data_IF_211762971065
#
_entry.id   IF_211762971065
#
_cell.length_a   1.000
_cell.length_b   1.000
_cell.length_c   1.000
_cell.angle_alpha   90.00
_cell.angle_beta   90.00
_cell.angle_gamma   90.00
#
_symmetry.space_group_name_H-M   'P 1'
#
loop_
_entity.id
_entity.type
_entity.pdbx_description
1 polymer ?
#
# COMPACT_ATOMS: atom_id res chain seq x y z
N UNK A 1 50.75 66.51 -18.03
CA UNK A 1 49.95 65.85 -18.78
C UNK A 1 49.18 65.13 -17.92
N UNK A 2 48.25 65.30 -17.48
CA UNK A 2 47.35 64.58 -16.48
C UNK A 2 46.85 63.24 -16.74
N UNK A 3 47.20 62.23 -15.71
CA UNK A 3 47.17 60.88 -16.53
C UNK A 3 45.20 61.07 -16.07
N UNK A 4 44.41 60.72 -17.06
CA UNK A 4 42.87 60.33 -16.94
C UNK A 4 43.19 59.14 -15.86
N UNK A 5 43.14 59.44 -15.05
CA UNK A 5 42.40 57.85 -14.06
C UNK A 5 41.32 57.30 -14.70
N UNK A 6 41.07 56.19 -15.38
CA UNK A 6 40.25 55.57 -15.58
C UNK A 6 39.56 55.27 -14.00
N UNK A 7 38.53 55.69 -14.06
CA UNK A 7 37.43 55.21 -12.74
C UNK A 7 37.07 53.93 -12.73
N UNK A 8 37.98 53.22 -12.18
CA UNK A 8 37.57 52.18 -11.70
C UNK A 8 36.68 51.66 -10.89
N UNK A 9 35.11 51.40 -11.43
CA UNK A 9 34.60 50.90 -10.16
C UNK A 9 34.50 49.79 -9.39
N UNK A 10 35.37 49.96 -8.03
CA UNK A 10 35.10 48.62 -7.28
C UNK A 10 33.68 48.89 -6.42
N UNK A 11 33.44 47.38 -6.45
CA UNK A 11 31.97 47.11 -6.14
C UNK A 11 32.29 46.49 -4.69
N UNK A 12 31.78 46.80 -3.58
CA UNK A 12 31.83 46.65 -2.16
C UNK A 12 30.95 45.45 -1.72
N UNK A 13 30.97 44.52 -1.02
CA UNK A 13 29.74 43.68 -0.65
C UNK A 13 30.09 43.69 0.98
N UNK A 14 29.32 43.65 1.91
CA UNK A 14 28.63 43.47 3.23
C UNK A 14 28.29 42.17 3.44
N UNK A 15 29.26 41.36 4.25
CA UNK A 15 29.08 39.92 4.74
C UNK A 15 28.67 40.21 6.33
N UNK A 16 27.30 39.78 6.72
CA UNK A 16 26.81 39.83 8.16
C UNK A 16 26.72 38.15 8.52
N UNK A 17 26.37 38.23 9.99
CA UNK A 17 25.96 36.39 10.12
C UNK A 17 24.74 36.16 9.61
N UNK A 18 23.79 37.04 9.03
CA UNK A 18 22.53 36.22 8.23
C UNK A 18 23.01 36.35 6.82
N UNK A 19 23.86 37.11 6.29
CA UNK A 19 23.85 37.17 4.50
C UNK A 19 25.86 36.59 4.55
N UNK A 20 26.30 35.85 4.02
CA UNK A 20 27.19 35.89 3.47
C UNK A 20 27.25 35.52 2.11
N UNK A 21 28.04 35.81 1.43
CA UNK A 21 28.44 36.09 0.35
C UNK A 21 29.59 34.87 -0.21
N UNK A 22 29.91 34.46 0.39
CA UNK A 22 31.09 33.41 0.05
C UNK A 22 30.31 31.85 1.14
N UNK A 23 29.19 32.51 1.44
CA UNK A 23 28.81 30.49 1.84
C UNK A 23 27.79 29.78 0.49
N UNK A 24 27.85 28.75 0.00
CA UNK A 24 27.11 28.05 -0.26
C UNK A 24 25.75 28.32 -0.24
N UNK A 25 24.53 28.93 -1.28
CA UNK A 25 22.91 29.10 0.01
C UNK A 25 22.53 27.35 -0.33
N UNK A 26 21.60 27.94 0.38
CA UNK A 26 20.85 26.72 0.98
C UNK A 26 19.80 26.08 -0.41
N UNK A 27 19.20 27.03 -0.88
CA UNK A 27 19.24 26.17 -2.45
C UNK A 27 19.83 25.19 -3.22
N UNK A 28 21.03 25.55 -3.25
CA UNK A 28 22.12 25.14 -3.89
C UNK A 28 22.34 23.56 -2.84
N UNK A 29 22.26 23.84 -1.83
CA UNK A 29 22.88 22.62 -1.00
C UNK A 29 21.62 21.84 -1.21
N UNK A 30 20.35 22.08 -1.70
CA UNK A 30 19.13 21.40 -1.26
C UNK A 30 19.40 20.74 -2.93
N UNK A 31 19.97 21.11 -3.72
CA UNK A 31 19.83 20.67 -5.19
C UNK A 31 20.70 19.59 -4.99
N UNK A 32 21.82 19.37 -4.59
CA UNK A 32 23.11 18.68 -4.47
C UNK A 32 22.61 17.47 -3.98
N UNK A 33 22.64 17.82 -2.58
CA UNK A 33 21.45 16.26 -1.94
C UNK A 33 20.63 15.91 -2.31
N UNK A 34 19.54 16.54 -3.11
CA UNK A 34 18.33 16.33 -3.44
C UNK A 34 19.02 15.16 -4.80
N UNK A 35 19.25 15.57 -5.80
CA UNK A 35 20.33 14.75 -6.76
C UNK A 35 20.87 13.57 -6.44
N UNK A 36 22.07 13.73 -5.63
CA UNK A 36 22.70 12.60 -4.68
C UNK A 36 21.66 11.63 -4.21
N UNK A 37 20.91 11.74 -3.42
CA UNK A 37 19.56 10.84 -3.05
C UNK A 37 18.94 10.66 -3.97
N UNK A 38 18.48 10.90 -5.49
CA UNK A 38 18.18 10.39 -6.43
C UNK A 38 19.17 9.05 -7.11
N UNK A 39 20.43 9.52 -7.37
CA UNK A 39 21.10 9.46 -8.46
C UNK A 39 21.71 7.99 -6.97
N UNK A 40 21.94 7.68 -5.73
CA UNK A 40 22.76 7.03 -5.27
C UNK A 40 21.94 5.36 -4.50
N UNK A 41 20.77 6.16 -4.74
CA UNK A 41 19.55 4.97 -3.92
C UNK A 41 18.92 4.19 -5.35
N UNK A 42 18.90 2.83 -5.27
CA UNK A 42 18.23 2.18 -6.26
C UNK A 42 17.15 2.43 -6.35
N UNK A 43 16.63 3.14 -7.59
CA UNK A 43 15.03 3.69 -8.02
C UNK A 43 13.84 3.05 -7.34
N UNK A 44 14.07 1.44 -7.11
CA UNK A 44 12.91 0.26 -6.46
C UNK A 44 13.11 0.96 -5.43
N UNK A 45 14.06 1.06 -4.62
CA UNK A 45 13.96 1.36 -3.21
C UNK A 45 13.82 3.03 -2.41
N UNK A 46 13.84 3.74 -3.53
CA UNK A 46 12.91 5.11 -3.40
C UNK A 46 11.67 5.09 -3.27
N UNK A 47 10.83 5.20 -1.59
CA UNK A 47 9.53 5.88 -1.96
C UNK A 47 9.01 6.62 -2.63
N UNK A 48 9.91 7.64 -2.62
CA UNK A 48 9.43 8.97 -2.73
C UNK A 48 10.20 9.18 -4.05
N UNK A 49 10.49 8.75 -5.27
CA UNK A 49 10.70 9.00 -6.52
C UNK A 49 10.05 9.97 -7.39
N UNK A 50 9.10 9.97 -7.70
CA UNK A 50 8.42 10.69 -8.51
C UNK A 50 8.42 12.56 -7.40
N UNK A 51 8.42 12.28 -5.95
CA UNK A 51 8.35 13.51 -5.26
C UNK A 51 9.51 14.29 -5.57
N UNK A 52 11.25 13.36 -5.17
CA UNK A 52 11.88 14.19 -5.50
C UNK A 52 12.27 14.58 -6.31
N UNK A 53 11.97 13.57 -8.06
CA UNK A 53 12.19 14.11 -9.36
C UNK A 53 11.66 15.69 -9.19
N UNK A 54 10.02 15.80 -8.60
CA UNK A 54 9.41 16.74 -8.91
C UNK A 54 10.26 17.97 -8.25
N UNK A 55 10.70 17.92 -6.76
CA UNK A 55 11.23 18.67 -6.10
C UNK A 55 12.30 19.52 -6.57
N UNK A 56 13.54 18.59 -7.60
CA UNK A 56 14.86 18.63 -8.10
C UNK A 56 14.07 19.63 -9.44
N UNK A 57 12.81 19.45 -10.38
CA UNK A 57 12.22 20.29 -11.03
C UNK A 57 12.50 22.01 -10.21
N UNK A 58 11.64 21.92 -9.16
CA UNK A 58 11.06 22.75 -8.94
C UNK A 58 12.23 23.88 -8.50
N UNK A 59 13.32 23.09 -7.53
CA UNK A 59 14.77 24.04 -7.39
C UNK A 59 15.42 24.17 -8.50
N UNK A 60 15.80 23.53 -9.42
CA UNK A 60 16.31 24.27 -10.59
C UNK A 60 15.42 25.71 -11.32
N UNK A 61 14.15 25.33 -11.41
CA UNK A 61 13.32 25.89 -11.99
C UNK A 61 13.46 27.30 -11.32
N UNK A 62 13.41 27.52 -9.80
CA UNK A 62 13.48 28.48 -8.62
C UNK A 62 15.08 29.90 -8.61
N UNK A 63 15.95 29.00 -9.43
CA UNK A 63 17.59 29.77 -9.76
C UNK A 63 17.20 30.34 -10.82
N UNK A 64 15.96 30.19 -11.81
CA UNK A 64 15.98 31.37 -12.63
C UNK A 64 16.88 31.42 -13.49
N UNK A 65 17.75 30.30 -14.17
CA UNK A 65 19.44 30.17 -14.73
C UNK A 65 18.86 29.61 -16.07
N UNK A 66 18.64 29.96 -17.33
CA UNK A 66 18.97 29.23 -18.75
C UNK A 66 19.86 27.92 -18.28
N UNK A 67 20.95 27.82 -17.71
CA UNK A 67 21.36 26.55 -17.97
C UNK A 67 20.75 25.50 -16.75
N UNK A 68 19.68 25.83 -16.05
CA UNK A 68 18.94 24.98 -15.62
C UNK A 68 18.43 23.88 -16.47
N UNK A 69 17.87 24.09 -17.75
CA UNK A 69 16.89 24.04 -18.93
C UNK A 69 17.13 21.91 -19.25
N UNK A 70 18.90 22.27 -18.98
CA UNK A 70 19.09 20.15 -19.80
C UNK A 70 18.68 19.66 -18.19
N UNK A 71 18.72 19.92 -17.01
CA UNK A 71 18.94 19.55 -15.99
C UNK A 71 17.13 19.03 -15.96
N UNK A 72 16.29 19.89 -15.82
CA UNK A 72 14.89 20.22 -15.85
C UNK A 72 14.18 18.95 -17.26
N UNK A 73 14.83 19.24 -18.08
CA UNK A 73 14.61 18.31 -19.29
C UNK A 73 15.04 16.60 -19.24
N UNK A 74 16.32 16.72 -18.65
CA UNK A 74 16.35 15.09 -17.78
C UNK A 74 15.79 14.48 -17.10
N UNK A 75 15.52 15.38 -15.94
CA UNK A 75 14.59 15.20 -15.15
C UNK A 75 13.14 14.83 -15.12
N UNK A 76 12.97 15.20 -16.92
CA UNK A 76 10.79 14.94 -17.28
C UNK A 76 11.36 13.53 -17.97
N UNK A 77 12.78 13.11 -18.74
CA UNK A 77 12.62 12.31 -18.98
C UNK A 77 13.17 10.71 -18.04
N UNK A 78 13.39 11.36 -16.89
CA UNK A 78 13.54 10.10 -15.40
C UNK A 78 12.52 9.98 -15.20
N UNK A 79 11.34 10.34 -15.01
CA UNK A 79 9.80 11.00 -14.49
C UNK A 79 9.68 9.77 -15.26
N UNK A 80 9.32 10.15 -16.68
CA UNK A 80 8.77 9.04 -18.09
C UNK A 80 9.28 7.71 -17.97
N UNK A 81 10.28 7.30 -17.70
CA UNK A 81 11.30 5.84 -17.65
C UNK A 81 10.74 5.36 -16.40
N UNK A 82 11.20 6.15 -15.15
CA UNK A 82 10.77 5.32 -14.09
C UNK A 82 9.24 4.73 -14.35
N UNK A 83 8.09 5.61 -14.78
CA UNK A 83 6.59 4.88 -14.98
C UNK A 83 6.91 3.94 -15.62
N UNK A 84 7.44 3.78 -16.94
CA UNK A 84 7.26 2.73 -18.09
C UNK A 84 7.87 1.55 -17.13
N UNK A 85 8.95 1.92 -16.73
CA UNK A 85 9.92 0.82 -15.80
C UNK A 85 8.88 0.16 -14.76
N UNK A 86 8.43 1.02 -13.88
CA UNK A 86 7.11 0.44 -12.92
C UNK A 86 6.16 -0.85 -13.22
N UNK A 87 5.70 -0.25 -14.65
CA UNK A 87 4.72 -1.18 -15.14
C UNK A 87 5.49 -2.30 -15.77
N UNK A 88 6.59 -2.17 -16.07
CA UNK A 88 7.45 -3.89 -15.94
C UNK A 88 7.46 -4.73 -15.23
N UNK A 89 8.20 -3.47 -14.01
CA UNK A 89 8.60 -4.53 -12.89
C UNK A 89 7.13 -5.09 -11.85
N UNK A 90 6.09 -4.13 -12.25
CA UNK A 90 5.20 -4.98 -11.58
C UNK A 90 4.41 -6.11 -12.26
N UNK A 91 4.39 -6.01 -13.98
CA UNK A 91 4.33 -7.17 -14.19
C UNK A 91 5.01 -8.73 -13.88
N UNK A 92 6.43 -8.24 -13.87
CA UNK A 92 7.01 -9.19 -13.48
C UNK A 92 6.66 -9.70 -12.40
N UNK A 93 6.73 -9.07 -11.09
CA UNK A 93 5.88 -8.85 -9.30
C UNK A 93 4.51 -9.98 -9.25
N UNK A 94 4.11 -9.52 -10.18
CA UNK A 94 2.53 -10.09 -10.86
C UNK A 94 3.16 -11.96 -10.99
N UNK A 95 3.12 -11.53 -11.78
CA UNK A 95 4.01 -12.92 -12.61
C UNK A 95 4.62 -13.77 -11.30
N UNK A 96 5.45 -13.44 -10.87
CA UNK A 96 5.87 -14.36 -9.92
C UNK A 96 5.25 -14.80 -8.65
N UNK A 97 4.49 -13.60 -8.36
CA UNK A 97 3.06 -13.71 -7.29
C UNK A 97 2.54 -14.82 -7.28
N UNK A 98 1.85 -14.95 -8.92
CA UNK A 98 0.56 -16.05 -9.35
C UNK A 98 1.48 -17.44 -9.19
N UNK A 99 2.96 -17.39 -9.22
CA UNK A 99 3.54 -18.66 -8.83
C UNK A 99 3.65 -19.13 -7.21
N UNK A 100 3.99 -18.03 -6.66
CA UNK A 100 3.99 -18.22 -5.53
C UNK A 100 2.82 -18.76 -4.80
N UNK A 101 1.57 -18.09 -5.18
CA UNK A 101 0.33 -18.11 -4.84
C UNK A 101 0.10 -19.73 -5.36
N UNK A 102 0.63 -20.08 -6.53
CA UNK A 102 0.03 -21.47 -7.10
C UNK A 102 0.56 -22.67 -6.14
N UNK A 103 2.17 -22.60 -5.97
CA UNK A 103 3.05 -23.04 -5.07
C UNK A 103 2.27 -23.62 -3.33
N UNK A 104 1.57 -22.18 -3.04
CA UNK A 104 1.08 -22.68 -1.57
C UNK A 104 0.25 -22.75 -1.70
N UNK A 105 -0.82 -22.66 -3.08
CA UNK A 105 -2.44 -23.60 -2.91
C UNK A 105 -1.96 -25.11 -3.00
N UNK A 106 -1.08 -25.41 -3.91
CA UNK A 106 -0.68 -26.43 -3.88
C UNK A 106 -0.07 -27.10 -2.71
N UNK A 107 0.34 -26.28 -2.00
CA UNK A 107 1.04 -27.26 -0.68
C UNK A 107 0.36 -27.32 0.46
N UNK A 108 -1.10 -26.32 0.29
CA UNK A 108 -1.80 -26.68 1.31
C UNK A 108 -3.47 -27.35 1.09
N UNK A 109 -3.32 -27.75 -0.26
CA UNK A 109 -4.32 -28.49 -0.90
C UNK A 109 -3.83 -30.44 -0.13
N UNK A 110 -2.56 -29.95 -1.14
CA UNK A 110 -1.52 -31.69 -0.08
C UNK A 110 -1.29 -31.88 1.17
N UNK A 111 -1.22 -30.58 1.99
CA UNK A 111 -1.19 -30.66 3.38
C UNK A 111 -3.03 -31.20 4.30
N UNK A 112 -3.88 -30.67 3.81
CA UNK A 112 -5.11 -30.88 4.18
C UNK A 112 -5.06 -32.47 3.46
N UNK A 113 -5.22 -32.73 2.72
CA UNK A 113 -5.29 -34.15 2.31
C UNK A 113 -4.22 -35.14 3.39
N UNK A 114 -3.58 -35.06 3.52
CA UNK A 114 -2.39 -35.69 4.44
C UNK A 114 -3.10 -35.68 5.57
N UNK A 115 -3.47 -34.65 6.16
CA UNK A 115 -3.80 -34.59 7.61
C UNK A 115 -5.19 -35.35 7.56
N UNK A 116 -6.06 -35.15 6.41
CA UNK A 116 -7.34 -36.11 6.48
C UNK A 116 -7.17 -36.99 6.78
N UNK A 117 -6.03 -37.70 5.75
CA UNK A 117 -5.82 -39.39 5.81
C UNK A 117 -5.19 -39.46 7.20
N UNK A 118 -4.11 -38.75 7.89
CA UNK A 118 -3.81 -38.96 9.31
C UNK A 118 -4.98 -39.35 10.16
N UNK A 119 -5.48 -38.02 10.46
CA UNK A 119 -6.89 -38.23 10.94
C UNK A 119 -7.92 -39.23 10.97
N UNK A 120 -8.10 -39.86 9.83
CA UNK A 120 -8.98 -41.07 9.40
C UNK A 120 -8.12 -42.68 10.14
N UNK A 121 -6.46 -42.76 9.84
CA UNK A 121 -6.17 -43.92 10.14
C UNK A 121 -5.98 -43.55 11.54
N UNK A 122 -5.99 -42.16 12.05
CA UNK A 122 -5.72 -42.04 13.77
C UNK A 122 -6.77 -42.31 14.75
N UNK A 123 -8.02 -42.17 14.34
CA UNK A 123 -9.39 -42.29 14.71
C UNK A 123 -9.90 -43.70 14.65
N UNK A 124 -10.27 -44.22 16.02
CA UNK A 124 -10.63 -45.84 15.95
C UNK A 124 -11.84 -45.89 15.15
N UNK A 125 -11.74 -47.47 14.24
CA UNK A 125 -13.19 -47.63 13.68
C UNK A 125 -14.45 -47.44 14.17
N UNK A 126 -14.54 -47.54 15.27
CA UNK A 126 -15.62 -47.60 16.56
C UNK A 126 -16.26 -46.95 17.04
N UNK A 127 -15.33 -45.16 16.47
CA UNK A 127 -15.89 -44.07 16.94
C UNK A 127 -16.30 -43.72 15.51
N UNK A 128 -16.17 -44.26 14.36
CA UNK A 128 -16.61 -43.34 13.20
C UNK A 128 -18.60 -44.62 13.33
N UNK A 129 -18.56 -45.85 13.83
CA UNK A 129 -19.71 -46.55 14.01
C UNK A 129 -20.25 -45.91 14.89
N UNK A 130 -20.14 -45.35 16.17
CA UNK A 130 -20.89 -44.65 17.28
C UNK A 130 -21.39 -43.66 16.81
N UNK A 131 -20.54 -42.78 16.24
CA UNK A 131 -20.97 -41.43 14.89
C UNK A 131 -22.19 -41.32 14.62
N UNK A 132 -21.95 -42.53 13.19
CA UNK A 132 -23.29 -43.34 12.53
C UNK A 132 -24.66 -43.18 13.38
N UNK A 133 -24.09 -44.14 14.34
CA UNK A 133 -25.39 -44.88 14.58
C UNK A 133 -25.76 -43.72 15.90
N UNK A 134 -25.20 -42.42 16.53
CA UNK A 134 -25.81 -41.53 16.97
C UNK A 134 -26.51 -40.45 16.02
N UNK A 135 -26.11 -40.23 14.77
CA UNK A 135 -26.78 -39.57 13.73
C UNK A 135 -27.86 -40.00 13.07
N UNK A 136 -27.88 -41.28 13.09
CA UNK A 136 -29.03 -42.35 12.79
C UNK A 136 -30.06 -42.08 13.42
N UNK A 137 -29.77 -41.82 14.96
CA UNK A 137 -30.99 -42.05 16.21
C UNK A 137 -31.57 -40.79 16.08
N UNK A 138 -30.38 -39.51 16.10
CA UNK A 138 -30.71 -38.08 16.04
C UNK A 138 -31.76 -37.73 14.68
N UNK A 139 -31.46 -38.51 13.88
CA UNK A 139 -32.35 -38.11 12.55
C UNK A 139 -33.49 -38.94 12.60
N UNK A 140 -33.40 -39.69 13.30
CA UNK A 140 -34.99 -40.75 13.47
C UNK A 140 -36.04 -39.61 14.12
N UNK A 141 -35.19 -39.22 15.33
CA UNK A 141 -35.81 -38.44 16.24
C UNK A 141 -36.35 -37.09 15.48
N UNK A 142 -35.82 -36.21 15.07
CA UNK A 142 -35.93 -35.03 14.13
C UNK A 142 -36.64 -35.52 13.09
N UNK A 143 -36.49 -36.45 12.38
CA UNK A 143 -37.81 -37.07 11.24
C UNK A 143 -38.88 -37.03 12.00
N UNK A 144 -39.11 -37.65 13.28
CA UNK A 144 -40.41 -38.16 13.64
C UNK A 144 -41.02 -36.67 14.02
N UNK A 145 -40.12 -35.62 14.95
CA UNK A 145 -40.83 -34.57 14.83
C UNK A 145 -41.01 -33.45 13.97
N UNK A 146 -40.54 -33.26 12.74
CA UNK A 146 -40.95 -32.51 11.45
C UNK A 146 -42.68 -33.76 11.10
N UNK A 147 -42.40 -34.83 11.03
CA UNK A 147 -43.69 -35.16 10.88
C UNK A 147 -44.88 -34.98 11.68
N UNK A 148 -44.61 -35.13 13.05
CA UNK A 148 -45.63 -34.60 14.21
C UNK A 148 -45.79 -32.49 14.04
N UNK A 149 -44.94 -32.37 13.83
CA UNK A 149 -45.39 -30.64 13.34
C UNK A 149 -45.55 -30.65 12.09
N UNK A 150 -45.75 -31.43 11.47
CA UNK A 150 -46.09 -31.03 10.05
C UNK A 150 -47.72 -32.15 10.28
N UNK A 151 -48.01 -32.93 10.80
CA UNK A 151 -49.37 -32.93 11.17
C UNK A 151 -50.17 -32.32 11.94
N UNK A 152 -49.24 -31.44 12.85
CA UNK A 152 -50.11 -30.42 13.86
C UNK A 152 -50.69 -29.37 12.59
N UNK A 153 -49.78 -28.61 12.03
CA UNK A 153 -49.92 -28.01 10.90
C UNK A 153 -50.84 -28.21 10.62
N UNK A 154 -51.21 -29.44 9.54
CA UNK A 154 -52.02 -29.70 8.54
C UNK A 154 -53.39 -29.97 9.63
N UNK A 155 -53.61 -30.75 10.45
CA UNK A 155 -54.73 -31.08 11.69
C UNK A 155 -55.16 -29.89 11.93
N UNK A 156 -54.42 -29.16 12.40
CA UNK A 156 -55.41 -27.28 13.06
C UNK A 156 -55.86 -26.67 11.88
N UNK A 157 -55.04 -26.71 10.80
CA UNK A 157 -55.74 -25.56 9.66
C UNK A 157 -57.07 -26.44 8.97
N UNK A 158 -56.91 -27.54 9.15
CA UNK A 158 -58.25 -28.74 8.56
C UNK A 158 -59.28 -28.86 9.90
N UNK A 159 -58.79 -28.36 10.75
CA UNK A 159 -60.34 -28.36 11.85
C UNK A 159 -60.86 -26.94 11.39
N UNK A 160 -60.33 -26.00 11.10
CA UNK A 160 -60.34 -24.45 10.90
C UNK A 160 -61.66 -24.54 9.15
N UNK A 161 -61.32 -25.64 8.76
CA UNK A 161 -61.80 -25.89 7.63
C UNK A 161 -63.12 -27.02 7.90
N UNK A 162 -62.91 -28.13 8.28
CA UNK A 162 -63.74 -28.35 8.39
C UNK A 162 -65.32 -28.24 8.74
N UNK A 163 -65.22 -27.40 10.05
CA UNK A 163 -66.38 -25.95 10.44
C UNK A 163 -67.11 -26.09 9.33
N UNK A 164 -66.20 -25.31 8.46
CA UNK A 164 -67.22 -24.67 6.98
C UNK A 164 -67.72 -25.25 5.87
N UNK A 165 -66.64 -26.50 5.56
CA UNK A 165 -66.04 -27.36 4.68
C UNK A 165 -65.94 -29.00 4.53
N UNK A 166 -66.49 -29.53 5.04
CA UNK A 166 -66.01 -30.97 5.57
C UNK A 166 -65.56 -31.79 4.57
N UNK A 167 -64.43 -31.84 4.47
CA UNK A 167 -63.96 -32.69 3.58
C UNK A 167 -62.79 -32.18 2.19
N UNK A 168 -62.47 -31.06 2.55
CA UNK A 168 -61.56 -30.02 1.74
C UNK A 168 -60.42 -30.86 1.50
N UNK A 169 -59.63 -31.19 0.35
CA UNK A 169 -58.14 -31.29 0.88
C UNK A 169 -56.91 -30.48 0.26
N UNK A 170 -57.31 -28.57 0.46
CA UNK A 170 -57.15 -27.68 -0.09
C UNK A 170 -55.49 -27.45 0.93
N UNK A 171 -55.17 -28.15 1.70
CA UNK A 171 -53.80 -27.87 2.90
C UNK A 171 -52.82 -28.69 2.46
N UNK A 172 -52.21 -28.88 1.56
CA UNK A 172 -51.27 -29.70 1.26
C UNK A 172 -49.75 -29.34 1.07
N UNK A 173 -49.61 -27.94 0.44
CA UNK A 173 -48.61 -27.61 0.06
C UNK A 173 -47.61 -26.39 0.54
N UNK A 174 -47.31 -26.17 2.24
CA UNK A 174 -46.29 -25.31 2.60
C UNK A 174 -44.91 -25.37 1.60
N UNK A 175 -44.69 -24.56 1.20
CA UNK A 175 -43.55 -23.95 0.10
C UNK A 175 -42.45 -22.98 1.01
N UNK A 176 -41.38 -23.42 1.14
CA UNK A 176 -40.51 -22.36 1.77
C UNK A 176 -39.54 -22.04 0.83
N UNK A 177 -39.18 -20.10 0.97
CA UNK A 177 -38.32 -19.59 -0.06
C UNK A 177 -37.01 -19.27 1.14
N UNK A 178 -35.74 -18.95 0.87
CA UNK A 178 -34.37 -18.67 1.71
C UNK A 178 -34.35 -17.15 0.90
N UNK A 179 -33.56 -16.38 1.33
CA UNK A 179 -32.75 -15.31 0.97
C UNK A 179 -31.69 -15.02 2.00
N UNK A 180 -30.33 -15.07 1.74
CA UNK A 180 -29.49 -14.65 2.70
C UNK A 180 -29.43 -12.86 3.14
N UNK A 181 -30.17 -12.49 2.41
CA UNK A 181 -30.36 -10.94 2.96
C UNK A 181 -30.70 -10.64 4.05
N UNK A 182 -29.98 -9.41 4.85
CA UNK A 182 -30.71 -9.75 6.19
C UNK A 182 -31.99 -9.21 6.62
N UNK A 183 -32.45 -9.48 7.49
CA UNK A 183 -33.62 -9.64 7.84
C UNK A 183 -34.46 -8.35 7.82
N UNK A 184 -33.71 -6.82 8.14
CA UNK A 184 -34.03 -5.66 8.03
C UNK A 184 -34.83 -4.90 6.48
N UNK A 185 -34.08 -5.81 5.73
CA UNK A 185 -34.01 -5.82 4.22
C UNK A 185 -35.71 -6.65 3.69
N UNK A 186 -35.84 -7.78 4.38
CA UNK A 186 -36.73 -8.36 3.69
C UNK A 186 -38.16 -7.57 3.47
N UNK A 187 -38.17 -8.05 1.89
CA UNK A 187 -39.65 -7.63 1.10
C UNK A 187 -40.26 -8.91 1.17
N UNK A 188 -41.97 -8.36 0.63
CA UNK A 188 -42.45 -9.78 0.01
C UNK A 188 -42.05 -10.24 -1.41
N UNK A 189 -41.38 -11.81 -1.96
CA UNK A 189 -41.11 -12.04 -2.41
C UNK A 189 -42.09 -13.02 -3.27
N UNK A 190 -42.29 -12.80 -4.62
CA UNK A 190 -42.68 -13.89 -5.68
C UNK A 190 -44.43 -13.56 -5.15
N UNK A 191 -44.69 -13.50 -4.57
CA UNK A 191 -46.48 -13.30 -3.70
C UNK A 191 -45.88 -14.41 -2.53
N UNK A 192 -44.80 -14.88 -2.07
CA UNK A 192 -44.87 -15.42 -0.93
C UNK A 192 -44.68 -14.06 0.28
N UNK A 193 -45.09 -14.66 1.25
CA UNK A 193 -45.13 -13.46 2.68
C UNK A 193 -43.52 -13.95 3.48
N UNK A 194 -43.59 -13.20 4.28
CA UNK A 194 -42.36 -13.34 5.28
C UNK A 194 -42.76 -14.07 5.87
N UNK A 195 -41.63 -15.16 6.87
CA UNK A 195 -42.10 -16.12 8.14
C UNK A 195 -41.49 -15.18 8.94
N UNK A 196 -42.12 -14.77 10.38
CA UNK A 196 -41.79 -14.00 11.34
C UNK A 196 -40.15 -14.22 11.71
N UNK A 197 -39.77 -12.84 12.50
CA UNK A 197 -38.40 -12.14 12.49
C UNK A 197 -37.62 -12.97 13.35
N UNK A 198 -38.30 -13.96 14.14
CA UNK A 198 -37.74 -15.05 14.96
C UNK A 198 -37.14 -16.18 15.10
N UNK A 199 -36.86 -16.47 13.73
CA UNK A 199 -36.46 -17.72 13.12
C UNK A 199 -35.18 -17.65 12.86
N UNK A 200 -33.96 -16.92 11.66
CA UNK A 200 -33.22 -16.57 11.08
C UNK A 200 -33.20 -14.71 11.23
N UNK A 201 -32.03 -14.63 11.05
CA UNK A 201 -31.18 -13.45 11.01
C UNK A 201 -31.45 -12.95 9.68
N UNK A 202 -31.70 -13.67 8.59
CA UNK A 202 -31.71 -13.63 6.89
C UNK A 202 -33.79 -13.84 7.15
N UNK A 203 -33.88 -13.66 5.52
CA UNK A 203 -35.30 -13.68 4.89
C UNK A 203 -35.57 -15.14 5.07
N UNK A 204 -36.92 -15.65 5.47
CA UNK A 204 -37.35 -16.85 4.91
C UNK A 204 -38.88 -16.54 5.01
N UNK A 205 -39.26 -17.20 3.55
CA UNK A 205 -40.46 -16.73 3.04
C UNK A 205 -41.25 -18.25 2.83
N UNK A 206 -42.59 -17.94 3.27
CA UNK A 206 -43.73 -19.28 2.48
C UNK A 206 -44.60 -18.04 1.55
N UNK A 207 -45.50 -19.40 1.18
CA UNK A 207 -46.44 -19.19 0.20
C UNK A 207 -47.85 -18.65 1.14
N UNK A 208 -47.73 -18.17 1.98
CA UNK A 208 -48.97 -17.97 2.53
C UNK A 208 -49.86 -17.07 2.50
N UNK A 209 -49.92 -16.48 1.83
CA UNK A 209 -51.29 -15.68 0.89
C UNK A 209 -51.93 -16.50 0.15
N UNK A 210 -50.80 -17.73 -0.87
CA UNK A 210 -51.79 -18.81 -1.55
C UNK A 210 -52.31 -19.56 -0.68
N UNK A 211 -51.91 -19.94 0.82
CA UNK A 211 -52.59 -20.78 2.31
C UNK A 211 -54.04 -20.61 2.32
N UNK A 212 -54.01 -18.80 2.41
CA UNK A 212 -54.79 -18.43 3.20
C UNK A 212 -55.90 -18.18 2.25
N UNK A 213 -55.81 -17.88 0.85
CA UNK A 213 -56.89 -18.63 -0.44
C UNK A 213 -57.52 -19.38 -0.22
N UNK A 214 -57.04 -20.16 0.63
CA UNK A 214 -58.18 -21.52 0.92
C UNK A 214 -59.25 -21.45 2.25
N UNK A 215 -59.26 -20.10 2.24
CA UNK A 215 -59.90 -19.91 3.85
C UNK A 215 -60.77 -19.15 3.43
N UNK A 216 -62.06 -18.71 3.74
CA UNK A 216 -62.89 -17.40 4.23
C UNK A 216 -62.72 -16.45 4.55
N UNK A 217 -62.93 -15.60 4.26
CA UNK A 217 -62.20 -13.98 4.63
C UNK A 217 -62.46 -14.09 6.10
N UNK A 218 -63.39 -14.65 6.86
CA UNK A 218 -63.90 -14.95 8.10
C UNK A 218 -62.89 -15.84 8.85
N UNK A 219 -62.47 -16.38 8.60
CA UNK A 219 -61.56 -17.19 9.33
C UNK A 219 -60.07 -17.40 8.83
N UNK A 220 -59.77 -16.42 7.71
CA UNK A 220 -58.45 -16.21 7.34
C UNK A 220 -57.04 -15.63 8.18
N UNK A 221 -57.99 -14.59 9.63
CA UNK A 221 -57.31 -14.44 11.11
C UNK A 221 -57.05 -15.92 11.87
N UNK A 222 -57.81 -16.63 12.01
CA UNK A 222 -57.46 -17.64 12.77
C UNK A 222 -56.24 -18.77 11.88
N UNK A 223 -56.49 -19.21 10.78
CA UNK A 223 -55.60 -19.79 10.01
C UNK A 223 -53.93 -19.28 10.25
N UNK A 224 -54.24 -17.67 9.60
CA UNK A 224 -53.19 -17.09 10.17
C UNK A 224 -52.66 -16.87 11.43
N UNK A 225 -52.94 -17.37 12.65
CA UNK A 225 -51.96 -17.54 13.90
C UNK A 225 -51.89 -18.91 13.46
N UNK A 226 -52.48 -19.74 13.51
CA UNK A 226 -51.79 -21.45 13.17
C UNK A 226 -50.77 -21.64 12.49
N UNK A 227 -50.48 -20.91 11.36
CA UNK A 227 -49.26 -20.56 10.43
C UNK A 227 -48.20 -20.42 11.43
N UNK A 228 -48.48 -19.03 11.93
CA UNK A 228 -47.44 -18.18 12.62
C UNK A 228 -46.83 -18.85 13.73
N UNK A 229 -47.50 -19.88 14.28
CA UNK A 229 -47.42 -20.55 15.37
C UNK A 229 -46.58 -21.67 15.42
N UNK A 230 -46.70 -22.50 14.05
CA UNK A 230 -46.02 -24.00 13.50
C UNK A 230 -44.89 -24.08 12.72
N UNK A 231 -45.19 -23.04 11.67
CA UNK A 231 -44.23 -22.96 10.68
C UNK A 231 -42.89 -22.42 10.80
N UNK A 232 -42.34 -21.80 12.06
CA UNK A 232 -40.88 -21.65 12.62
C UNK A 232 -40.61 -22.46 13.03
N UNK A 233 -41.31 -23.31 13.74
CA UNK A 233 -40.83 -25.19 14.14
C UNK A 233 -39.87 -26.02 13.04
N UNK A 234 -41.58 -25.90 12.40
CA UNK A 234 -41.15 -26.84 11.45
C UNK A 234 -40.16 -26.65 10.27
N UNK A 235 -39.87 -25.11 10.04
CA UNK A 235 -38.64 -24.71 9.36
C UNK A 235 -37.38 -25.26 9.83
N UNK A 236 -37.23 -24.64 11.34
CA UNK A 236 -36.13 -25.16 11.73
C UNK A 236 -35.90 -26.79 11.85
N UNK A 237 -36.57 -27.79 12.12
CA UNK A 237 -36.70 -28.95 12.18
C UNK A 237 -36.18 -29.53 10.50
N UNK A 238 -36.73 -28.50 9.35
CA UNK A 238 -36.32 -29.06 8.59
C UNK A 238 -34.97 -29.09 7.95
N UNK A 239 -34.93 -27.41 8.22
CA UNK A 239 -33.25 -27.50 8.03
C UNK A 239 -32.05 -27.84 8.74
N UNK A 240 -32.77 -28.30 9.97
CA UNK A 240 -31.54 -29.42 11.06
C UNK A 240 -31.55 -30.98 10.55
N UNK A 241 -32.73 -31.71 9.54
CA UNK A 241 -32.52 -32.18 9.18
C UNK A 241 -31.76 -32.34 8.00
N UNK A 242 -32.15 -31.63 6.40
CA UNK A 242 -31.79 -31.58 5.60
C UNK A 242 -31.00 -30.15 5.11
N UNK A 243 -30.96 -29.15 6.20
CA UNK A 243 -30.16 -28.28 5.08
C UNK A 243 -31.36 -27.41 4.50
N UNK A 244 -31.23 -26.40 3.50
CA UNK A 244 -31.77 -25.95 2.46
C UNK A 244 -31.23 -26.34 1.16
N UNK A 245 -31.72 -26.46 0.02
CA UNK A 245 -31.29 -26.17 -1.69
C UNK A 245 -32.01 -25.28 -2.19
N UNK A 246 -31.51 -23.99 -2.93
CA UNK A 246 -32.39 -23.42 -3.50
C UNK A 246 -31.94 -23.79 -4.94
N UNK A 247 -32.55 -24.38 -6.01
CA UNK A 247 -32.19 -24.98 -7.22
C UNK A 247 -32.29 -23.92 -7.81
N UNK A 248 -32.50 -22.09 -7.55
CA UNK A 248 -32.52 -21.52 -8.67
C UNK A 248 -31.09 -20.72 -8.56
N UNK A 249 -30.18 -20.83 -7.43
CA UNK A 249 -28.98 -20.39 -7.66
C UNK A 249 -28.29 -21.62 -7.29
N UNK A 250 -28.41 -22.95 -7.20
CA UNK A 250 -27.22 -23.58 -7.42
C UNK A 250 -26.94 -23.72 -5.95
N UNK A 251 -27.33 -23.15 -4.56
CA UNK A 251 -26.64 -23.07 -3.65
C UNK A 251 -27.32 -23.89 -2.05
N UNK A 252 -26.32 -24.56 -1.95
CA UNK A 252 -26.69 -24.98 -0.20
C UNK A 252 -26.39 -24.20 0.88
N UNK A 253 -27.42 -24.07 2.03
CA UNK A 253 -27.47 -23.26 2.83
C UNK A 253 -27.51 -24.30 4.32
N UNK A 254 -27.15 -23.99 5.15
CA UNK A 254 -27.24 -24.84 6.60
C UNK A 254 -26.51 -26.20 6.06
N UNK A 255 -25.89 -26.61 5.73
CA UNK A 255 -24.60 -27.70 5.21
C UNK A 255 -23.87 -28.56 6.76
N UNK A 256 -24.05 -27.82 7.18
CA UNK A 256 -23.80 -28.95 8.12
C UNK A 256 -25.09 -29.49 9.23
N UNK A 257 -26.14 -29.74 8.50
CA UNK A 257 -27.19 -30.99 8.61
C UNK A 257 -27.22 -32.25 9.45
N UNK A 258 -28.20 -32.67 9.52
CA UNK A 258 -27.83 -34.07 10.48
C UNK A 258 -27.36 -35.17 9.38
N UNK A 259 -28.08 -35.09 7.84
CA UNK A 259 -28.01 -35.97 6.76
C UNK A 259 -26.70 -35.13 6.32
N UNK A 260 -26.41 -34.69 5.92
CA UNK A 260 -25.06 -34.20 5.56
C UNK A 260 -23.64 -34.40 6.29
N UNK A 261 -23.49 -34.14 7.88
CA UNK A 261 -23.07 -34.98 8.76
C UNK A 261 -23.49 -36.68 8.53
N UNK A 262 -23.93 -37.15 8.50
CA UNK A 262 -24.04 -38.47 8.30
C UNK A 262 -23.62 -39.06 7.15
N UNK A 263 -23.91 -38.44 6.03
CA UNK A 263 -23.17 -38.61 4.66
C UNK A 263 -21.58 -38.65 5.03
N UNK A 264 -21.36 -37.51 5.44
CA UNK A 264 -19.71 -37.20 5.71
C UNK A 264 -19.27 -38.20 7.05
N UNK A 265 -19.60 -38.58 7.44
CA UNK A 265 -19.57 -39.93 8.67
C UNK A 265 -19.34 -41.25 7.76
N UNK A 266 -19.95 -41.33 7.12
CA UNK A 266 -20.36 -42.49 6.32
C UNK A 266 -19.02 -43.39 5.34
N UNK A 267 -18.87 -41.75 4.68
CA UNK A 267 -17.74 -41.51 3.77
C UNK A 267 -16.75 -42.01 4.01
N UNK A 268 -16.18 -41.09 5.80
CA UNK A 268 -14.82 -41.46 6.46
C UNK A 268 -14.79 -42.71 6.62
N UNK A 269 -15.96 -43.40 7.07
CA UNK A 269 -15.67 -44.65 7.61
C UNK A 269 -15.57 -45.54 6.37
N UNK A 270 -16.00 -45.10 5.28
CA UNK A 270 -15.58 -45.99 4.17
C UNK A 270 -14.13 -46.07 3.73
N UNK A 271 -13.47 -44.57 3.60
CA UNK A 271 -12.20 -44.29 3.28
C UNK A 271 -11.38 -44.98 4.00
N UNK A 272 -11.70 -44.61 5.62
CA UNK A 272 -11.03 -45.46 6.60
C UNK A 272 -10.82 -47.02 6.33
N UNK A 273 -11.70 -47.64 5.98
CA UNK A 273 -11.83 -49.25 5.78
C UNK A 273 -10.82 -49.40 4.43
N UNK A 274 -10.82 -48.83 3.83
CA UNK A 274 -10.28 -48.77 2.31
C UNK A 274 -8.78 -48.37 2.70
N UNK A 275 -8.40 -47.01 3.22
CA UNK A 275 -6.66 -47.59 4.10
C UNK A 275 -6.70 -48.61 4.92
N UNK A 276 -7.26 -49.01 5.96
CA UNK A 276 -7.07 -50.14 6.77
C UNK A 276 -6.62 -51.37 5.78
N UNK A 277 -7.18 -51.78 4.64
CA UNK A 277 -6.60 -53.01 4.20
C UNK A 277 -5.57 -52.87 2.92
N UNK A 278 -5.08 -51.56 3.73
CA UNK A 278 -3.46 -51.30 2.22
C UNK A 278 -2.44 -51.26 3.61
N UNK A 279 -2.34 -52.24 4.74
CA UNK A 279 -1.31 -52.11 6.11
C UNK A 279 -1.06 -50.62 6.11
N UNK A 280 -2.42 -50.25 7.31
CA UNK A 280 -2.63 -49.27 7.55
C UNK A 280 -1.34 -48.52 8.99
N UNK A 281 -0.70 -49.18 9.59
CA UNK A 281 0.34 -48.61 10.29
C UNK A 281 1.53 -47.78 9.79
N UNK A 282 2.07 -48.79 8.31
CA UNK A 282 3.14 -48.30 7.29
C UNK A 282 2.69 -47.63 6.79
N UNK A 283 1.38 -47.10 6.66
CA UNK A 283 0.76 -46.24 5.67
C UNK A 283 0.59 -44.85 6.53
N UNK A 284 0.37 -44.77 7.94
CA UNK A 284 0.26 -43.69 8.59
C UNK A 284 1.57 -43.02 9.13
N UNK A 285 2.57 -44.07 9.07
CA UNK A 285 4.20 -43.47 8.92
C UNK A 285 4.62 -42.56 7.86
N UNK A 286 3.76 -43.02 6.49
CA UNK A 286 4.43 -42.88 5.79
C UNK A 286 3.66 -41.51 5.04
N UNK A 287 2.50 -41.06 5.45
CA UNK A 287 1.79 -40.14 4.92
C UNK A 287 2.50 -38.75 6.49
N UNK A 288 2.96 -39.59 7.67
CA UNK A 288 3.05 -38.44 8.43
C UNK A 288 4.80 -37.95 8.02
N UNK A 289 5.52 -38.85 7.18
CA UNK A 289 6.73 -38.39 6.82
C UNK A 289 6.70 -37.39 5.55
N UNK A 290 5.30 -37.81 4.92
CA UNK A 290 5.40 -37.13 3.36
C UNK A 290 4.69 -35.52 3.95
N UNK A 291 4.09 -35.99 5.26
CA UNK A 291 3.23 -33.78 5.87
C UNK A 291 4.54 -33.48 5.79
N UNK A 292 5.34 -33.82 7.01
CA UNK A 292 6.86 -33.25 7.39
C UNK A 292 7.47 -32.92 6.27
N UNK A 293 7.96 -33.71 5.04
CA UNK A 293 8.51 -33.36 3.82
C UNK A 293 7.90 -32.31 2.99
N UNK A 294 6.29 -32.23 3.05
CA UNK A 294 6.36 -31.10 2.43
C UNK A 294 5.94 -29.51 3.43
N UNK A 295 5.76 -29.95 4.51
CA UNK A 295 5.76 -28.67 5.53
C UNK A 295 7.43 -27.95 5.06
N UNK A 296 8.59 -28.75 5.29
CA UNK A 296 10.02 -28.56 5.20
C UNK A 296 9.95 -27.86 3.63
N UNK A 297 9.18 -28.20 2.63
CA UNK A 297 9.34 -28.08 1.39
C UNK A 297 8.57 -26.47 1.04
N UNK A 298 7.62 -26.38 1.98
CA UNK A 298 6.79 -25.03 1.74
C UNK A 298 7.47 -23.90 2.53
N UNK A 299 8.39 -23.94 3.19
CA UNK A 299 9.20 -23.20 4.26
C UNK A 299 10.46 -22.85 3.03
N UNK A 300 10.62 -23.54 2.24
CA UNK A 300 11.59 -23.20 1.08
C UNK A 300 11.41 -22.30 0.04
N UNK A 301 9.80 -22.45 0.35
CA UNK A 301 9.06 -21.54 -0.83
C UNK A 301 8.86 -20.03 -0.33
N UNK A 302 8.88 -20.36 1.17
CA UNK A 302 8.35 -18.77 2.03
C UNK A 302 10.00 -18.00 1.94
N UNK A 303 11.38 -19.12 2.41
CA UNK A 303 12.23 -18.30 2.59
C UNK A 303 13.18 -17.37 1.31
N UNK A 304 12.35 -17.48 0.00
CA UNK A 304 12.74 -16.60 -1.04
C UNK A 304 12.87 -14.98 -0.10
N UNK A 305 14.21 -14.55 -0.36
CA UNK A 305 14.73 -13.44 0.32
C UNK A 305 14.07 -11.96 -0.56
N UNK A 306 12.66 -12.37 -1.82
CA UNK A 306 12.42 -10.90 -2.45
C UNK A 306 10.93 -11.50 -2.03
N UNK A 307 10.53 -12.49 -0.64
CA UNK A 307 9.11 -12.16 -0.29
C UNK A 307 8.93 -11.22 1.26
N UNK A 308 7.55 -10.68 1.28
CA UNK A 308 7.92 -9.94 2.58
C UNK A 308 7.11 -10.86 3.85
N UNK A 309 6.96 -10.31 4.88
CA UNK A 309 6.41 -11.10 5.83
C UNK A 309 4.81 -11.58 6.25
N UNK A 310 3.98 -11.19 4.77
CA UNK A 310 3.38 -11.39 4.06
C UNK A 310 3.11 -12.61 2.82
N UNK A 311 4.43 -13.32 2.54
CA UNK A 311 4.64 -13.71 1.09
C UNK A 311 4.29 -13.61 -0.02
N UNK A 312 4.07 -11.93 0.07
CA UNK A 312 4.36 -11.20 -0.95
C UNK A 312 5.41 -10.31 -1.77
N UNK A 313 5.96 -10.55 -2.75
CA UNK A 313 6.59 -9.89 -3.75
C UNK A 313 7.08 -8.54 -3.42
N UNK A 314 8.36 -8.37 -2.58
CA UNK A 314 8.89 -7.34 -2.40
C UNK A 314 9.74 -6.88 -3.64
N UNK A 315 9.44 -5.97 -4.24
CA UNK A 315 10.00 -5.02 -5.08
C UNK A 315 10.98 -3.84 -4.57
N UNK A 316 11.07 -3.78 -3.74
CA UNK A 316 12.19 -2.96 -3.33
C UNK A 316 13.20 -4.12 -2.50
N UNK A 317 13.08 -5.08 -2.38
CA UNK A 317 14.24 -5.98 -1.54
C UNK A 317 15.22 -6.48 -1.99
N UNK A 318 16.63 -5.85 -1.75
CA UNK A 318 17.78 -6.21 -2.48
C UNK A 318 17.72 -7.96 -3.58
N UNK A 319 17.23 -8.76 -3.16
CA UNK A 319 17.07 -9.70 -3.65
C UNK A 319 16.01 -9.69 -5.19
N UNK A 320 15.07 -9.26 -4.54
CA UNK A 320 13.96 -8.67 -6.19
C UNK A 320 14.82 -7.66 -7.46
N UNK A 321 15.88 -6.71 -6.58
CA UNK A 321 16.61 -5.97 -7.38
C UNK A 321 17.33 -5.80 -8.26
N UNK A 322 18.47 -7.07 -7.50
CA UNK A 322 19.70 -8.38 -7.85
C UNK A 322 18.99 -9.19 -9.07
N UNK A 323 17.13 -9.36 -8.92
CA UNK A 323 16.67 -10.30 -10.42
C UNK A 323 16.72 -9.53 -11.61
N UNK A 324 16.04 -8.08 -11.08
CA UNK A 324 15.75 -7.15 -12.27
C UNK A 324 17.22 -6.38 -13.13
N UNK A 325 18.20 -7.15 -12.68
CA UNK A 325 19.67 -7.00 -13.13
C UNK A 325 19.37 -6.42 -14.57
N UNK A 326 18.79 -6.48 -15.34
CA UNK A 326 18.79 -6.12 -16.43
C UNK A 326 17.65 -4.62 -16.47
N UNK A 327 16.88 -4.11 -16.42
CA UNK A 327 16.37 -2.95 -16.39
C UNK A 327 16.99 -1.72 -15.98
N UNK A 328 16.97 -0.76 -17.44
CA UNK A 328 17.91 0.15 -17.24
C UNK A 328 17.50 1.35 -15.98
N UNK A 329 17.81 1.68 -15.93
CA UNK A 329 18.37 2.95 -14.75
C UNK A 329 17.12 3.97 -15.22
N UNK A 330 16.13 4.38 -14.57
CA UNK A 330 15.24 5.40 -14.62
C UNK A 330 15.71 6.59 -14.66
N UNK A 331 16.87 7.06 -13.97
CA UNK A 331 17.73 8.02 -13.45
C UNK A 331 19.15 8.14 -14.24
N UNK A 332 19.30 7.11 -15.08
CA UNK A 332 20.38 7.46 -16.41
C UNK A 332 20.32 8.61 -17.12
N UNK A 333 19.62 9.33 -17.84
CA UNK A 333 19.46 10.32 -18.48
C UNK A 333 19.71 11.58 -17.56
N UNK A 334 19.44 11.59 -16.21
CA UNK A 334 19.70 12.61 -15.60
C UNK A 334 21.20 12.87 -14.79
N UNK A 335 21.46 11.44 -14.44
CA UNK A 335 23.26 10.90 -14.08
C UNK A 335 23.99 11.82 -15.11
N UNK A 336 23.76 11.67 -16.57
CA UNK A 336 24.52 11.64 -17.52
C UNK A 336 24.63 13.08 -17.68
N UNK A 337 24.11 13.78 -17.59
CA UNK A 337 23.63 15.43 -17.41
C UNK A 337 24.52 16.02 -16.36
N UNK A 338 23.76 15.84 -14.87
CA UNK A 338 24.31 15.88 -13.78
C UNK A 338 25.97 15.80 -13.44
N UNK A 339 26.88 14.71 -14.04
CA UNK A 339 28.25 14.62 -14.33
C UNK A 339 28.66 15.08 -15.27
N UNK A 340 27.75 15.92 -16.56
CA UNK A 340 28.55 16.21 -17.79
C UNK A 340 29.23 17.48 -16.87
N UNK A 341 30.66 17.61 -16.84
CA UNK A 341 31.37 18.54 -16.61
C UNK A 341 31.23 19.96 -16.95
N UNK A 342 31.13 20.15 -18.76
CA UNK A 342 30.86 21.27 -19.60
C UNK A 342 29.35 22.01 -18.50
N UNK A 343 28.50 21.29 -18.43
CA UNK A 343 26.88 21.74 -18.21
C UNK A 343 26.98 22.14 -16.09
N UNK A 344 28.07 21.44 -15.55
CA UNK A 344 28.34 21.53 -14.26
C UNK A 344 29.04 23.08 -14.39
N UNK A 345 30.31 22.91 -14.72
CA UNK A 345 30.83 24.63 -15.32
C UNK A 345 29.80 25.55 -15.65
N UNK A 346 28.92 25.32 -16.58
CA UNK A 346 28.05 26.34 -17.29
C UNK A 346 27.48 26.82 -16.21
N UNK A 347 26.52 26.02 -15.32
CA UNK A 347 25.81 25.98 -14.19
C UNK A 347 26.12 27.16 -13.43
N UNK A 348 27.37 26.53 -12.73
CA UNK A 348 28.20 26.91 -11.45
C UNK A 348 28.19 28.75 -11.98
N UNK A 349 29.38 28.47 -12.51
CA UNK A 349 29.11 29.94 -13.12
C UNK A 349 28.03 30.80 -13.20
N UNK A 350 27.11 29.94 -13.60
CA UNK A 350 25.79 31.07 -14.16
C UNK A 350 25.40 31.51 -12.53
N UNK A 351 25.30 30.50 -11.67
CA UNK A 351 24.51 30.48 -10.22
C UNK A 351 25.63 31.50 -9.45
N UNK A 352 26.73 31.68 -9.41
CA UNK A 352 28.39 32.63 -9.04
C UNK A 352 27.44 34.05 -9.76
N UNK A 353 27.54 34.12 -10.69
CA UNK A 353 27.10 35.37 -11.25
C UNK A 353 26.21 36.13 -10.77
N UNK A 354 25.03 35.12 -10.60
CA UNK A 354 23.72 35.23 -10.01
C UNK A 354 23.88 36.39 -8.76
N UNK A 355 24.80 35.16 -7.95
CA UNK A 355 25.23 35.32 -6.38
C UNK A 355 25.46 36.82 -6.25
N UNK A 356 26.26 37.34 -6.91
CA UNK A 356 26.51 38.47 -7.28
C UNK A 356 25.45 39.44 -7.25
N UNK A 357 24.92 39.01 -8.33
CA UNK A 357 23.88 40.84 -9.24
C UNK A 357 22.97 40.62 -8.21
N UNK A 358 22.37 39.68 -7.79
CA UNK A 358 20.75 39.59 -6.81
C UNK A 358 21.30 39.69 -5.17
N UNK A 359 22.35 40.40 -5.13
CA UNK A 359 22.85 40.51 -3.43
C UNK A 359 21.73 41.89 -3.13
N UNK A 360 21.54 41.38 -1.78
CA UNK A 360 20.72 43.01 -1.15
C UNK A 360 21.09 43.93 -1.87
N UNK A 361 20.91 45.28 -1.74
CA UNK A 361 21.08 46.39 -2.85
C UNK A 361 22.07 47.43 -1.37
N UNK A 362 20.82 46.82 0.15
CA UNK A 362 21.36 47.34 1.24
C UNK A 362 22.60 46.84 1.61
N UNK A 363 23.49 45.97 1.65
CA UNK A 363 24.24 45.00 1.79
C UNK A 363 25.52 45.39 0.42
N UNK A 364 25.36 46.53 -0.38
CA UNK A 364 26.38 47.15 -1.65
C UNK A 364 26.68 47.94 -1.29
N UNK A 365 27.83 48.45 -1.49
CA UNK A 365 28.54 49.39 -1.90
C UNK A 365 29.65 49.57 -3.23
N UNK A 366 29.84 51.24 -3.03
CA UNK A 366 30.89 51.42 -4.50
C UNK A 366 32.07 52.36 -3.89
N UNK A 367 33.22 51.76 -4.37
CA UNK A 367 34.44 52.77 -4.01
C UNK A 367 34.34 54.18 -5.08
N UNK A 368 34.53 55.15 -4.49
CA UNK A 368 34.96 56.34 -5.03
C UNK A 368 36.31 56.45 -6.19
N UNK A 369 35.83 57.24 -7.09
CA UNK A 369 37.65 57.42 -8.05
C UNK A 369 38.73 57.78 -6.82
N UNK A 370 38.31 58.44 -5.94
CA UNK A 370 39.18 58.66 -5.05
C UNK A 370 39.93 57.43 -3.86
N UNK A 371 39.16 56.22 -3.84
CA UNK A 371 39.40 55.60 -2.87
C UNK A 371 38.60 55.56 -1.73
N UNK A 372 37.78 56.64 -1.60
CA UNK A 372 36.56 56.78 -0.49
C UNK A 372 35.22 56.11 -0.42
N UNK A 373 34.64 55.48 0.19
CA UNK A 373 33.64 54.67 0.60
C UNK A 373 32.55 54.55 2.02
N UNK A 374 31.89 54.55 2.06
CA UNK A 374 30.72 54.70 3.42
C UNK A 374 30.39 53.39 3.46
N UNK A 375 30.42 52.81 4.35
CA UNK A 375 29.35 51.19 5.00
C UNK A 375 28.17 51.85 5.12
N UNK A 376 27.34 51.28 5.03
CA UNK A 376 25.86 51.35 5.36
C UNK A 376 26.13 50.98 6.85
N UNK A 377 25.50 51.83 7.65
CA UNK A 377 25.09 51.56 9.40
C UNK A 377 24.41 50.69 9.59
N UNK A 378 24.62 48.88 9.17
CA UNK A 378 23.85 47.92 9.47
C UNK A 378 24.97 47.06 10.75
N UNK A 379 23.75 47.22 11.61
CA UNK A 379 24.89 46.75 13.21
C UNK A 379 25.23 45.23 13.38
N UNK A 380 25.49 45.22 12.17
CA UNK A 380 26.45 43.10 12.39
C UNK A 380 26.94 43.19 10.80
N UNK A 381 27.68 44.06 10.47
CA UNK A 381 28.85 43.82 9.40
C UNK A 381 29.87 43.23 10.33
N UNK A 382 30.09 42.09 9.67
CA UNK A 382 31.48 41.02 9.99
C UNK A 382 32.86 40.95 9.32
N UNK A 383 32.40 41.34 7.87
CA UNK A 383 33.50 41.11 7.03
C UNK A 383 32.91 42.22 5.80
N UNK A 384 34.29 42.81 4.77
CA UNK A 384 33.86 43.38 3.86
C UNK A 384 34.65 42.52 2.73
N UNK A 385 33.67 42.70 1.32
CA UNK A 385 34.72 41.83 -0.18
C UNK A 385 34.27 42.91 -0.76
N UNK A 386 35.69 43.25 -0.96
CA UNK A 386 35.87 44.11 -2.83
C UNK A 386 35.92 43.58 -3.72
N UNK A 387 35.74 43.74 -4.88
CA UNK A 387 35.45 43.39 -6.00
C UNK A 387 36.42 44.38 -7.13
N UNK A 388 37.19 44.09 -7.66
CA UNK A 388 37.94 44.51 -7.88
C UNK A 388 37.85 44.88 -10.01
N UNK A 389 37.63 45.94 -10.78
CA UNK A 389 37.10 45.56 -11.91
C UNK A 389 37.94 44.81 -13.01
N UNK A 390 38.99 44.46 -12.84
CA UNK A 390 39.73 43.74 -13.57
C UNK A 390 39.65 42.18 -13.09
N UNK A 391 38.47 42.30 -12.68
CA UNK A 391 37.97 40.43 -12.52
C UNK A 391 39.08 39.74 -11.99
N UNK A 392 40.80 39.73 -11.57
CA UNK A 392 41.46 38.77 -11.27
C UNK A 392 41.85 39.05 -9.71
N UNK A 393 41.05 39.29 -8.75
CA UNK A 393 41.33 39.55 -7.78
C UNK A 393 40.32 40.21 -6.55
N UNK A 394 40.09 39.48 -5.58
CA UNK A 394 39.32 40.16 -4.68
C UNK A 394 39.80 40.50 -3.10
N UNK A 395 39.29 41.52 -2.81
CA UNK A 395 39.98 41.90 -1.29
C UNK A 395 38.65 41.49 -0.27
N UNK A 396 39.36 40.85 1.15
CA UNK A 396 38.26 40.30 1.93
C UNK A 396 38.51 41.08 2.97
N UNK A 397 37.91 42.08 3.93
CA UNK A 397 38.60 42.97 5.29
C UNK A 397 36.89 42.76 6.11
N UNK A 398 38.19 41.67 7.59
CA UNK A 398 37.42 41.70 8.96
C UNK A 398 37.19 42.83 9.33
N UNK A 399 35.61 43.35 9.69
CA UNK A 399 35.32 44.43 10.37
C UNK A 399 35.89 44.49 11.96
N UNK A 400 36.70 45.58 12.26
CA UNK A 400 37.32 45.49 13.41
C UNK A 400 36.18 46.17 14.50
N UNK A 401 35.17 46.62 15.22
CA UNK A 401 34.31 47.19 15.86
C UNK A 401 34.74 48.13 17.02
N UNK A 402 36.15 47.93 17.04
CA UNK A 402 36.45 49.05 18.13
C UNK A 402 37.06 50.64 17.11
N UNK A 403 37.41 50.56 16.10
CA UNK A 403 37.95 51.79 15.71
C UNK A 403 36.98 52.91 15.27
N UNK A 404 37.60 53.77 15.17
CA UNK A 404 36.59 55.12 14.90
C UNK A 404 36.75 55.39 13.05
N UNK A 405 35.59 55.11 12.31
CA UNK A 405 35.74 55.99 10.98
C UNK A 405 36.50 57.18 10.53
N UNK A 406 37.08 57.52 9.72
CA UNK A 406 37.79 56.62 8.72
C UNK A 406 39.23 55.61 9.16
N UNK A 407 38.87 54.38 8.58
CA UNK A 407 39.90 53.79 8.30
C UNK A 407 40.76 53.97 7.17
N UNK A 408 41.79 53.45 6.75
CA UNK A 408 42.11 53.15 5.30
C UNK A 408 43.05 51.91 5.85
N UNK A 409 42.42 51.29 4.66
CA UNK A 409 42.86 49.64 4.27
C UNK A 409 44.25 49.63 3.22
N UNK A 410 45.33 49.06 3.53
CA UNK A 410 46.12 48.53 2.95
C UNK A 410 47.09 47.50 2.51
N UNK A 411 48.08 47.08 2.23
CA UNK A 411 48.34 45.76 1.55
C UNK A 411 49.18 45.37 3.08
N UNK A 412 49.34 46.16 3.96
CA UNK A 412 50.22 45.53 5.18
C UNK A 412 48.94 45.23 6.50
N UNK A 413 47.54 45.36 6.05
CA UNK A 413 46.56 45.44 7.31
C UNK A 413 46.43 44.28 6.93
N UNK A 414 46.18 43.69 8.50
CA UNK A 414 46.37 42.29 9.12
C UNK A 414 44.80 41.88 9.29
N UNK A 415 44.18 42.62 8.96
CA UNK A 415 42.34 42.35 8.85
C UNK A 415 42.08 42.40 7.65
N UNK A 416 42.87 42.55 6.52
CA UNK A 416 43.05 42.90 4.82
C UNK A 416 43.65 41.36 4.40
N UNK A 417 42.85 40.89 3.30
CA UNK A 417 42.88 39.22 2.80
C UNK A 417 43.02 39.92 1.06
N UNK A 418 44.40 39.47 0.25
CA UNK A 418 43.87 39.42 -1.07
C UNK A 418 44.28 38.49 -1.40
N UNK A 419 43.19 38.36 -2.40
CA UNK A 419 42.79 36.74 -3.01
C UNK A 419 43.78 36.97 -4.70
N UNK A 420 44.05 35.93 -5.25
CA UNK A 420 45.04 35.54 -6.44
C UNK A 420 43.60 35.50 -7.15
N UNK A 421 42.99 35.09 -7.27
CA UNK A 421 41.59 35.02 -8.43
C UNK A 421 40.43 35.94 -8.32
N UNK A 422 39.79 35.84 -9.11
CA UNK A 422 38.32 36.27 -8.90
C UNK A 422 37.60 35.97 -7.88
N UNK A 423 36.55 37.19 -7.25
CA UNK A 423 35.78 36.82 -6.62
C UNK A 423 34.48 35.96 -7.23
N UNK A 424 34.21 35.95 -8.71
CA UNK A 424 33.39 35.04 -9.38
C UNK A 424 34.02 33.52 -9.63
N UNK A 425 35.32 33.64 -9.27
CA UNK A 425 36.20 32.28 -9.36
C UNK A 425 35.92 31.12 -8.34
N UNK A 426 35.99 32.32 -7.31
CA UNK A 426 35.65 31.89 -5.89
C UNK A 426 34.43 31.18 -5.23
N UNK A 427 33.62 31.70 -5.81
CA UNK A 427 32.41 31.60 -5.82
C UNK A 427 32.02 30.25 -6.48
N UNK A 428 32.59 30.17 -7.77
CA UNK A 428 32.31 29.28 -8.56
C UNK A 428 32.81 28.17 -8.24
N UNK A 429 34.03 28.26 -7.70
CA UNK A 429 34.90 26.89 -6.98
C UNK A 429 34.28 26.44 -5.55
N UNK A 430 33.42 27.62 -4.80
CA UNK A 430 33.39 26.94 -3.83
C UNK A 430 31.72 26.08 -4.43
N UNK A 431 30.94 26.51 -5.06
CA UNK A 431 29.88 25.78 -5.55
C UNK A 431 30.15 24.39 -6.53
N UNK A 432 31.11 24.08 -7.20
CA UNK A 432 31.66 23.25 -7.86
C UNK A 432 32.46 22.32 -6.67
N UNK A 433 32.90 22.57 -5.70
CA UNK A 433 33.58 21.56 -4.47
C UNK A 433 32.23 21.12 -3.94
N UNK A 434 31.13 21.90 -3.76
CA UNK A 434 30.14 21.26 -2.66
C UNK A 434 29.75 19.75 -4.20
N UNK A 435 29.29 20.53 -5.12
CA UNK A 435 29.25 19.53 -6.69
C UNK A 435 29.65 18.50 -6.89
N UNK A 436 30.58 18.35 -6.30
CA UNK A 436 31.87 17.59 -6.84
C UNK A 436 31.63 16.13 -5.38
N UNK A 437 31.33 16.86 -4.28
CA UNK A 437 31.29 16.01 -3.20
C UNK A 437 30.41 15.25 -2.92
N UNK A 438 30.42 13.93 -1.72
CA UNK A 438 29.32 13.05 -1.46
C UNK A 438 28.30 13.77 -0.27
N UNK A 439 27.49 13.50 -0.78
CA UNK A 439 26.12 14.29 0.25
C UNK A 439 26.67 14.81 1.58
N UNK A 440 26.45 15.84 1.67
CA UNK A 440 26.49 16.53 2.92
C UNK A 440 25.26 15.51 3.96
N UNK A 441 25.26 14.65 5.16
CA UNK A 441 23.98 14.48 5.34
C UNK A 441 23.54 15.37 6.44
N UNK A 442 22.54 15.66 5.71
CA UNK A 442 21.67 17.06 6.39
C UNK A 442 21.37 16.33 7.50
N UNK A 443 22.07 16.58 8.86
CA UNK A 443 21.83 16.55 10.14
C UNK A 443 20.40 17.16 10.77
N UNK A 444 19.20 16.15 10.83
CA UNK A 444 18.13 15.93 11.39
C UNK A 444 16.77 16.41 10.55
N UNK A 445 15.71 15.63 10.84
CA UNK A 445 14.22 15.96 10.64
C UNK A 445 13.81 17.60 10.58
#
# INVERSE_FOLDING_TARGET
MASERHNEIISGYIVTEQKDLLSVPEEFIKIHNLSHHLLEQHWLQNPNFIGDVTELKRLFRETRLPEAASFIATLNATKQRYLNNLDNVNAIAFAMQRDVDKDLDGYQNTLEQLQHKIQLLETPEEAYHKKVASLEKEIRIESKRYGELSKSLHGSLQKILDDYMPGSQLIHQLKFNYDNLPHAMCRQFRGMSELVASISSNCVYINRDQMLSAFPASLADEANKVINEHVPDLWRSMTRLNGYFDTSTNSQFFKDNLRSQLAKTRQALREKRYLDQQQSEKLLENFKMQLASIEGKRSKVIDKGYLDQELRVDTASKAFIRLMKKAQSPTLPYSEVYYDAGLQESFTKAYAKKLLTEYPAELYFTVSSDGVFSIPREAGAQQLVFNFADSSQYLTYDVVIQSSLPQVIDSQDQHAEMSSHSLLDELKGQLQKLWDSKAIASASY
#
